data_IF_057403166670
#
_entry.id   IF_057403166670
#
_cell.length_a   1.000
_cell.length_b   1.000
_cell.length_c   1.000
_cell.angle_alpha   90.00
_cell.angle_beta   90.00
_cell.angle_gamma   90.00
#
_symmetry.space_group_name_H-M   'P 1'
#
loop_
_entity.id
_entity.type
_entity.pdbx_description
1 polymer ?
#
# COMPACT_ATOMS: atom_id res chain seq x y z
N UNK A 1 12.12 -14.81 4.40
CA UNK A 1 12.25 -13.84 4.48
C UNK A 1 11.59 -13.02 3.46
N UNK A 2 10.85 -11.46 4.27
CA UNK A 2 10.58 -10.82 3.24
C UNK A 2 11.21 -9.91 2.31
N UNK A 3 10.77 -8.88 1.70
CA UNK A 3 11.45 -7.77 0.95
C UNK A 3 12.13 -6.75 2.44
N UNK A 4 13.02 -6.60 1.17
CA UNK A 4 14.04 -5.48 2.23
C UNK A 4 13.49 -3.75 1.87
N UNK A 5 13.23 -3.05 3.37
CA UNK A 5 12.33 -2.23 3.21
C UNK A 5 12.74 -0.64 2.90
N UNK A 6 14.17 -0.84 1.86
CA UNK A 6 14.93 0.05 1.59
C UNK A 6 14.84 -0.50 -0.03
N UNK A 7 14.91 -0.90 -0.70
CA UNK A 7 14.45 -1.98 -1.80
C UNK A 7 13.06 -2.26 -2.23
N UNK A 8 11.91 -2.28 -1.20
CA UNK A 8 10.53 -2.31 -1.44
C UNK A 8 10.67 -0.66 -1.72
N UNK A 9 10.78 0.22 -0.93
CA UNK A 9 10.74 1.63 -1.17
C UNK A 9 11.45 1.92 -2.10
N UNK A 10 12.29 1.74 -2.95
CA UNK A 10 13.37 2.32 -3.89
C UNK A 10 12.60 1.81 -5.58
N UNK A 11 12.34 0.42 -4.83
CA UNK A 11 11.93 -0.27 -6.20
C UNK A 11 10.71 -0.47 -6.72
N UNK A 12 9.99 -0.06 -5.77
CA UNK A 12 8.67 -0.36 -5.81
C UNK A 12 7.26 1.08 -5.80
N UNK A 13 7.80 1.23 -4.43
CA UNK A 13 6.89 2.34 -4.01
C UNK A 13 6.93 3.49 -4.38
N UNK A 14 8.26 3.88 -4.45
CA UNK A 14 8.81 5.67 -4.98
C UNK A 14 8.31 5.45 -6.49
N UNK A 15 9.02 4.88 -7.19
CA UNK A 15 8.58 4.91 -9.30
C UNK A 15 7.02 4.97 -9.10
N UNK A 16 6.06 4.24 -8.00
CA UNK A 16 4.97 3.61 -8.47
C UNK A 16 3.99 5.27 -7.78
N UNK A 17 4.40 5.98 -6.91
CA UNK A 17 3.91 6.97 -6.61
C UNK A 17 4.45 8.00 -7.49
N UNK A 18 5.48 8.30 -8.53
CA UNK A 18 6.17 9.08 -9.43
C UNK A 18 4.98 9.02 -10.25
N UNK A 19 5.15 7.58 -10.72
CA UNK A 19 3.67 7.78 -11.82
C UNK A 19 2.40 7.90 -11.80
N UNK A 20 2.08 7.94 -10.72
CA UNK A 20 0.35 8.23 -10.31
C UNK A 20 0.89 9.93 -9.87
N UNK A 21 1.97 10.56 -9.77
CA UNK A 21 1.71 12.51 -9.81
C UNK A 21 2.06 12.34 -8.31
N UNK A 22 2.01 11.54 -7.34
CA UNK A 22 1.75 11.91 -5.82
C UNK A 22 2.67 11.13 -5.12
N UNK A 23 3.80 11.62 -5.53
CA UNK A 23 5.40 11.37 -4.74
C UNK A 23 5.32 12.17 -3.34
N UNK A 24 5.76 11.91 -2.87
CA UNK A 24 5.91 12.50 -1.11
C UNK A 24 6.70 11.83 -0.11
N UNK A 25 7.63 12.25 0.48
CA UNK A 25 8.52 11.42 1.67
C UNK A 25 7.58 10.85 2.78
N UNK A 26 6.23 11.38 3.23
CA UNK A 26 5.17 10.87 3.86
C UNK A 26 4.34 9.83 3.13
N UNK A 27 4.06 9.41 2.29
CA UNK A 27 3.58 9.12 1.23
C UNK A 27 4.19 7.73 0.48
N UNK A 28 6.13 7.86 0.91
CA UNK A 28 6.66 6.65 0.48
C UNK A 28 6.29 5.55 1.86
N UNK A 29 6.74 6.65 3.13
CA UNK A 29 6.77 6.18 4.53
C UNK A 29 5.26 5.50 4.68
N UNK A 30 4.31 6.02 4.72
CA UNK A 30 3.27 5.53 5.37
C UNK A 30 2.55 3.93 4.08
N UNK A 31 3.41 3.91 2.75
CA UNK A 31 3.10 2.42 2.48
C UNK A 31 3.67 1.77 3.00
N UNK A 32 4.95 1.71 3.26
CA UNK A 32 5.92 1.46 3.50
C UNK A 32 5.80 0.72 4.85
N UNK A 33 4.73 1.40 5.98
CA UNK A 33 4.59 1.38 7.46
C UNK A 33 3.49 0.08 7.15
N UNK A 34 2.46 0.41 6.25
CA UNK A 34 1.22 -0.39 5.85
C UNK A 34 1.47 -1.57 5.51
N UNK A 35 3.07 -2.06 4.45
CA UNK A 35 3.05 -3.45 3.99
C UNK A 35 4.38 -3.74 5.34
N UNK A 36 4.62 -3.47 6.51
CA UNK A 36 5.30 -3.39 7.17
C UNK A 36 4.20 -3.98 8.41
N UNK A 37 3.27 -3.29 8.27
CA UNK A 37 1.69 -3.65 9.47
C UNK A 37 1.04 -4.84 9.21
N UNK A 38 0.87 -4.80 7.57
CA UNK A 38 -0.24 -5.94 7.05
C UNK A 38 0.69 -7.43 6.71
N UNK A 39 2.05 -6.89 6.24
CA UNK A 39 2.32 -8.51 5.41
C UNK A 39 4.01 -8.87 6.28
N UNK A 40 4.59 -8.09 7.32
CA UNK A 40 6.11 -7.72 7.20
C UNK A 40 6.45 -7.83 6.19
N UNK A 41 6.52 -6.96 5.60
CA UNK A 41 7.16 -6.19 3.99
C UNK A 41 6.96 -7.78 3.43
N UNK A 42 5.76 -8.69 3.20
CA UNK A 42 5.99 -9.49 2.49
C UNK A 42 6.33 -10.84 3.02
N UNK A 43 6.77 -11.20 4.35
CA UNK A 43 7.10 -12.36 4.95
C UNK A 43 5.88 -12.84 5.15
N UNK A 44 4.28 -12.41 5.62
CA UNK A 44 3.44 -12.99 5.58
C UNK A 44 2.20 -13.08 4.99
N UNK A 45 2.50 -13.26 3.68
CA UNK A 45 1.25 -13.04 2.55
C UNK A 45 0.30 -13.95 2.51
N UNK A 46 0.22 -15.49 3.17
CA UNK A 46 -0.21 -16.35 3.30
C UNK A 46 -1.46 -16.08 4.59
N UNK A 47 -3.09 -15.28 4.40
CA UNK A 47 -3.80 -15.46 5.61
C UNK A 47 -4.91 -15.44 4.36
N UNK A 48 -6.02 -15.32 5.44
CA UNK A 48 -7.62 -15.42 4.89
C UNK A 48 -7.78 -14.00 4.78
N UNK A 49 -7.26 -13.17 5.44
CA UNK A 49 -7.41 -11.82 5.38
C UNK A 49 -7.33 -10.79 4.26
N UNK A 50 -6.75 -11.17 2.95
CA UNK A 50 -6.91 -10.34 1.82
C UNK A 50 -5.72 -10.31 0.71
N UNK A 51 -5.43 -10.03 -0.13
CA UNK A 51 -4.36 -10.39 -0.91
C UNK A 51 -3.09 -9.29 -0.99
N UNK A 52 -1.76 -10.21 -0.96
CA UNK A 52 -0.85 -9.27 -1.40
C UNK A 52 -0.08 -8.98 -0.79
N UNK A 53 1.16 -7.65 -0.54
CA UNK A 53 1.42 -7.22 0.24
C UNK A 53 0.79 -6.47 1.20
N UNK A 54 -0.28 -5.76 0.74
CA UNK A 54 -0.74 -4.86 1.34
C UNK A 54 -2.02 -5.29 1.97
N UNK A 55 -2.73 -6.74 1.83
CA UNK A 55 -3.48 -7.62 2.52
C UNK A 55 -4.78 -6.64 2.10
N UNK A 56 -5.16 -6.71 0.03
CA UNK A 56 -6.44 -6.08 0.85
C UNK A 56 -7.63 -6.83 -0.14
N UNK A 57 -8.85 -7.12 0.90
CA UNK A 57 -9.74 -7.73 0.67
C UNK A 57 -10.26 -7.32 -0.68
N UNK A 58 -10.79 -8.26 -1.43
CA UNK A 58 -11.84 -8.61 -2.83
C UNK A 58 -12.88 -7.40 -2.61
N UNK A 59 -13.56 -7.03 -2.10
CA UNK A 59 -14.82 -6.08 -1.48
C UNK A 59 -14.02 -4.65 -1.52
N UNK A 60 -13.24 -4.79 -1.12
CA UNK A 60 -12.31 -2.88 -0.78
C UNK A 60 -11.89 -2.52 -2.51
N UNK A 61 -11.04 -4.06 -2.95
CA UNK A 61 -10.58 -3.85 -4.45
C UNK A 61 -11.35 -3.37 -5.38
N UNK A 62 -12.98 -3.91 -5.07
CA UNK A 62 -14.00 -3.97 -6.09
C UNK A 62 -14.57 -2.48 -5.73
N UNK A 63 -14.66 -2.26 -4.65
CA UNK A 63 -15.20 -0.72 -4.33
C UNK A 63 -14.70 0.11 -4.87
N UNK A 64 -13.10 0.10 -4.83
CA UNK A 64 -12.05 1.69 -4.84
C UNK A 64 -12.34 1.53 -6.75
N UNK A 65 -12.90 0.35 -7.71
CA UNK A 65 -12.97 0.50 -8.58
C UNK A 65 -14.25 0.95 -9.64
N UNK A 66 -15.43 0.24 -8.45
CA UNK A 66 -16.22 0.42 -9.34
C UNK A 66 -17.24 2.44 -8.58
N UNK A 67 -16.11 2.70 -7.64
CA UNK A 67 -17.02 3.82 -6.75
C UNK A 67 -16.15 5.32 -7.06
N UNK A 68 -14.66 4.81 -7.06
CA UNK A 68 -13.65 5.61 -6.89
C UNK A 68 -12.91 6.08 -8.26
N UNK A 69 -12.60 5.32 -8.63
CA UNK A 69 -11.96 4.84 -10.05
C UNK A 69 -12.83 5.29 -11.35
N UNK A 70 -13.58 5.11 -10.82
CA UNK A 70 -15.01 4.96 -12.20
C UNK A 70 -15.37 6.39 -12.35
N UNK A 71 -14.79 7.38 -11.27
CA UNK A 71 -15.39 8.57 -11.53
C UNK A 71 -14.54 9.81 -12.14
N UNK A 72 -13.35 9.12 -12.16
CA UNK A 72 -11.89 9.79 -13.17
C UNK A 72 -11.32 8.44 -14.20
N UNK A 73 -11.72 8.85 -15.29
CA UNK A 73 -11.45 7.25 -16.41
C UNK A 73 -9.93 7.53 -17.09
N UNK A 74 -9.30 9.09 -16.69
CA UNK A 74 -7.81 9.63 -16.60
C UNK A 74 -6.94 8.41 -16.27
N UNK A 75 -7.59 8.55 -14.29
CA UNK A 75 -6.46 7.49 -12.81
C UNK A 75 -6.94 6.12 -13.62
N UNK A 76 -8.27 5.78 -13.72
CA UNK A 76 -8.95 4.76 -14.26
C UNK A 76 -8.06 3.82 -15.07
N UNK A 77 -7.48 4.94 -16.22
CA UNK A 77 -6.97 4.19 -17.43
C UNK A 77 -4.89 3.81 -16.95
N UNK A 78 -4.53 5.17 -16.13
CA UNK A 78 -3.30 5.07 -15.66
C UNK A 78 -2.92 4.07 -14.33
N UNK A 79 -3.90 3.75 -13.40
CA UNK A 79 -4.21 2.05 -12.95
C UNK A 79 -4.20 1.12 -13.76
N UNK A 80 -5.22 1.29 -14.66
CA UNK A 80 -5.32 -0.29 -15.79
C UNK A 80 -4.14 -0.50 -16.08
N UNK A 81 -3.48 0.39 -16.75
CA UNK A 81 -2.25 0.01 -17.74
C UNK A 81 -0.68 -0.56 -16.91
N UNK A 82 -1.11 -0.79 -15.01
CA UNK A 82 -0.47 -0.93 -14.44
C UNK A 82 -0.55 -2.54 -14.34
N UNK A 83 -1.67 -3.17 -14.24
CA UNK A 83 -2.24 -4.22 -14.31
C UNK A 83 -2.06 -5.03 -15.80
N UNK A 84 -1.64 -6.28 -15.66
CA UNK A 84 -1.98 -7.35 -16.88
C UNK A 84 -2.97 -6.79 -17.88
N UNK A 85 -2.63 -7.05 -19.50
CA UNK A 85 -4.18 -7.03 -20.02
C UNK A 85 -4.90 -7.51 -20.09
N UNK A 86 -4.66 -9.40 -20.36
CA UNK A 86 -5.32 -10.54 -20.04
C UNK A 86 -5.91 -11.22 -18.54
N UNK A 87 -5.17 -11.45 -17.96
CA UNK A 87 -5.22 -12.02 -16.49
C UNK A 87 -5.99 -10.75 -15.78
N UNK A 88 -6.10 -9.95 -15.66
CA UNK A 88 -6.37 -8.69 -15.12
C UNK A 88 -8.31 -9.15 -15.27
N UNK A 89 -8.56 -9.11 -16.20
CA UNK A 89 -9.95 -9.16 -17.09
C UNK A 89 -10.96 -10.89 -16.53
N UNK A 90 -9.60 -11.50 -16.10
CA UNK A 90 -10.53 -13.18 -15.63
C UNK A 90 -10.26 -13.13 -13.85
N UNK A 91 -9.54 -12.88 -13.28
CA UNK A 91 -8.76 -12.56 -11.89
C UNK A 91 -8.28 -11.07 -11.56
N UNK A 92 -9.06 -10.24 -11.48
CA UNK A 92 -8.26 -8.93 -10.93
C UNK A 92 -7.87 -8.86 -9.87
N UNK A 93 -8.11 -9.78 -8.65
CA UNK A 93 -7.65 -9.63 -7.31
C UNK A 93 -6.32 -10.21 -7.44
N UNK A 94 -6.34 -10.84 -8.48
CA UNK A 94 -4.65 -12.07 -8.39
C UNK A 94 -3.81 -10.98 -8.47
N UNK A 95 -4.15 -9.75 -8.91
CA UNK A 95 -2.91 -8.78 -9.31
C UNK A 95 -2.13 -7.84 -8.12
N UNK A 96 -3.13 -8.07 -7.00
CA UNK A 96 -2.64 -7.37 -5.66
C UNK A 96 -1.77 -8.29 -5.43
N UNK A 97 -1.90 -9.38 -5.40
CA UNK A 97 -1.01 -10.65 -5.16
C UNK A 97 0.62 -10.57 -5.67
N UNK A 98 0.38 -10.46 -7.26
CA UNK A 98 1.56 -11.24 -8.09
C UNK A 98 2.26 -9.70 -8.68
N UNK A 99 1.79 -8.66 -8.60
CA UNK A 99 2.16 -7.40 -9.45
C UNK A 99 2.25 -5.92 -7.99
N UNK A 100 3.09 -5.95 -7.46
CA UNK A 100 3.50 -5.50 -6.38
C UNK A 100 3.72 -3.44 -6.87
N UNK A 101 3.91 -3.75 -7.98
CA UNK A 101 3.27 -1.89 -8.79
C UNK A 101 1.97 -1.63 -8.30
N UNK A 102 0.92 -2.41 -9.05
CA UNK A 102 -0.46 -2.45 -9.34
C UNK A 102 -1.10 -2.50 -7.45
N UNK A 103 -0.64 -3.72 -6.80
CA UNK A 103 -1.18 -3.34 -5.52
C UNK A 103 -0.80 -2.38 -4.62
N UNK A 104 0.45 -1.39 -5.04
CA UNK A 104 0.99 -0.44 -4.42
C UNK A 104 0.37 0.55 -4.79
N UNK A 105 0.20 0.73 -6.29
CA UNK A 105 -1.20 2.20 -6.75
C UNK A 105 -2.73 1.64 -6.07
N UNK A 106 -3.40 0.82 -6.10
CA UNK A 106 -4.33 0.41 -5.45
C UNK A 106 -4.05 1.11 -3.78
N UNK A 107 -3.19 0.27 -2.76
CA UNK A 107 -3.07 0.46 -1.54
C UNK A 107 -3.06 2.34 -1.23
N UNK A 108 -2.41 3.28 -2.09
CA UNK A 108 -2.30 4.96 -2.31
C UNK A 108 -3.75 5.36 -2.50
N UNK A 109 -4.24 4.64 -3.89
CA UNK A 109 -5.60 5.16 -3.54
C UNK A 109 -6.78 4.72 -2.80
N UNK A 110 -6.95 3.60 -1.77
CA UNK A 110 -7.53 3.70 -0.79
C UNK A 110 -7.37 5.10 0.27
N UNK A 111 -5.91 5.22 0.46
CA UNK A 111 -5.70 6.13 1.38
C UNK A 111 -5.89 8.06 1.05
N UNK A 112 -5.77 7.71 -0.74
CA UNK A 112 -6.08 8.91 -1.24
C UNK A 112 -8.34 9.12 -1.40
N UNK A 113 -8.79 8.16 -1.54
CA UNK A 113 -10.31 8.04 -1.25
C UNK A 113 -11.01 8.47 0.32
N UNK A 114 -10.21 8.79 1.00
CA UNK A 114 -10.22 9.52 2.24
C UNK A 114 -10.27 10.47 2.35
N UNK A 115 -9.91 10.94 1.60
CA UNK A 115 -9.70 12.34 1.55
C UNK A 115 -8.83 13.04 2.64
N UNK A 116 -8.50 12.26 3.53
CA UNK A 116 -7.86 12.92 5.14
C UNK A 116 -6.07 13.13 4.53
N UNK A 117 -6.18 14.52 5.34
CA UNK A 117 -4.70 15.21 5.14
C UNK A 117 -3.37 14.10 5.61
N UNK A 118 -2.41 14.06 4.66
CA UNK A 118 -1.21 13.49 5.52
C UNK A 118 -0.65 13.79 6.29
N UNK A 119 -0.21 13.09 7.30
CA UNK A 119 0.32 13.47 8.28
C UNK A 119 1.78 14.53 7.92
N UNK A 120 2.70 14.89 9.05
CA UNK A 120 4.05 14.94 9.10
C UNK A 120 5.46 13.91 8.78
N UNK A 121 5.92 14.06 8.23
CA UNK A 121 6.78 12.60 7.46
C UNK A 121 7.70 12.02 9.15
N UNK A 122 7.30 12.38 10.02
CA UNK A 122 7.71 12.19 11.64
C UNK A 122 6.63 11.73 12.13
N UNK A 123 5.43 12.10 11.93
CA UNK A 123 4.06 11.48 12.67
C UNK A 123 3.68 10.20 12.53
N UNK A 124 4.19 9.16 13.16
CA UNK A 124 4.21 7.94 12.74
C UNK A 124 2.61 7.60 13.51
N UNK A 125 2.47 8.07 14.68
CA UNK A 125 1.07 8.13 15.35
C UNK A 125 -0.41 8.34 14.18
N UNK A 126 0.01 9.47 13.50
CA UNK A 126 -0.83 10.04 12.09
C UNK A 126 -1.10 8.81 11.29
N UNK A 127 0.29 8.47 10.88
CA UNK A 127 0.25 7.86 10.04
C UNK A 127 -0.49 5.92 10.28
N UNK A 128 -0.18 5.70 11.57
CA UNK A 128 -1.33 4.53 12.46
C UNK A 128 -2.67 4.69 12.59
N UNK A 129 -2.71 6.17 12.63
CA UNK A 129 -4.62 6.42 12.12
C UNK A 129 -5.30 5.57 10.96
N UNK A 130 -3.91 6.77 9.76
CA UNK A 130 -4.83 6.22 8.39
C UNK A 130 -4.74 4.67 8.10
N UNK A 131 -3.88 4.13 8.45
CA UNK A 131 -3.42 2.52 8.43
C UNK A 131 -4.96 2.06 9.30
N UNK A 132 -5.08 2.55 9.97
CA UNK A 132 -6.31 1.97 10.81
C UNK A 132 -7.45 2.17 10.22
N UNK A 133 -7.94 3.30 9.68
CA UNK A 133 -9.15 3.73 8.90
C UNK A 133 -8.96 3.00 7.78
N UNK A 134 -8.22 2.71 6.76
CA UNK A 134 -8.01 2.01 5.50
C UNK A 134 -8.08 0.89 5.67
N UNK A 135 -7.30 0.03 6.48
CA UNK A 135 -6.57 -1.24 5.81
C UNK A 135 -7.41 -2.51 7.31
N UNK A 136 -7.19 -1.39 8.68
CA UNK A 136 -7.41 -2.59 9.73
C UNK A 136 -7.91 -2.07 10.90
N UNK A 137 -9.36 -1.30 10.67
CA UNK A 137 -9.93 -1.34 11.35
C UNK A 137 -10.64 -1.14 12.76
N UNK A 138 -10.16 -2.67 13.26
CA UNK A 138 -10.10 -3.38 14.57
C UNK A 138 -8.78 -3.29 14.99
N UNK A 139 -7.64 -2.38 14.02
CA UNK A 139 -6.49 -2.84 14.67
C UNK A 139 -6.04 -1.61 15.73
N UNK A 140 -4.73 -1.80 16.90
CA UNK A 140 -4.25 -1.08 17.48
C UNK A 140 -3.45 -0.15 17.29
N UNK A 141 -3.46 1.49 17.73
CA UNK A 141 -1.95 1.99 16.47
C UNK A 141 -0.76 1.99 16.96
N UNK A 142 -0.62 0.86 18.06
CA UNK A 142 0.87 0.39 18.61
C UNK A 142 1.20 -0.78 17.76
N UNK A 143 0.36 -1.37 17.05
CA UNK A 143 0.54 -2.27 16.22
C UNK A 143 1.54 -2.24 14.67
N UNK A 144 0.55 -0.90 14.50
CA UNK A 144 1.66 -0.28 13.13
C UNK A 144 2.90 -0.20 13.81
N UNK A 145 3.22 0.94 14.70
CA UNK A 145 4.48 1.49 15.07
C UNK A 145 5.25 0.46 15.65
N UNK A 146 4.78 -0.79 16.43
CA UNK A 146 5.81 -1.83 16.69
C UNK A 146 6.19 -2.75 15.27
N UNK A 147 5.38 -3.04 13.91
CA UNK A 147 5.70 -3.10 12.57
C UNK A 147 6.56 -2.25 11.97
N UNK A 148 6.59 -0.37 12.32
CA UNK A 148 7.59 0.23 11.60
C UNK A 148 8.95 -0.21 12.36
N UNK A 149 9.25 -0.64 13.73
CA UNK A 149 10.10 0.16 14.08
C UNK A 149 10.45 -1.60 13.99
N UNK A 150 10.03 -2.62 13.67
CA UNK A 150 10.86 -3.92 13.58
C UNK A 150 10.99 -4.55 12.34
N UNK A 151 10.38 -3.75 11.55
CA UNK A 151 10.31 -3.85 9.43
C UNK A 151 11.18 -2.76 9.11
N UNK A 152 11.58 -1.88 9.00
CA UNK A 152 11.63 -0.29 8.77
C UNK A 152 12.48 0.70 9.17
N UNK A 153 12.51 0.75 10.53
CA UNK A 153 13.86 1.89 11.46
C UNK A 153 15.14 0.65 11.60
N UNK A 154 15.23 -0.62 11.17
CA UNK A 154 16.31 -0.92 11.31
C UNK A 154 17.12 -0.86 10.28
N UNK A 155 17.07 -0.34 9.26
CA UNK A 155 17.52 -0.39 7.65
C UNK A 155 17.54 0.94 7.36
N UNK A 156 17.16 2.04 8.34
CA UNK A 156 18.06 3.24 7.78
C UNK A 156 19.03 3.99 8.82
N UNK A 157 19.61 2.92 9.38
CA UNK A 157 20.67 3.13 10.09
C UNK A 157 21.86 2.37 9.65
N UNK A 158 21.77 1.39 8.14
CA UNK A 158 22.75 1.12 7.34
C UNK A 158 23.24 1.95 5.99
N UNK A 159 22.38 2.98 6.15
CA UNK A 159 22.64 3.65 5.12
C UNK A 159 22.89 5.25 5.61
N UNK A 160 24.73 4.97 6.18
CA UNK A 160 25.45 5.88 6.44
C UNK A 160 26.66 5.84 6.11
#
# INVERSE_FOLDING_TARGET
>A
MGIAASELCRYVIRPTLIYLGRHSATAESLLLGIAASQSALGSALHDRRGHGLYRIAEPRHQALWDHYLALDPERASLVRGLASQHAFLSGPHVELTVNLRYATAIAWLMVEEQNTPLPEADDLLGMARIWRQTFQPQGRLRDFTFAWQTCVSPLNQVAC
#
